data_IF_450368400922
#
_entry.id   IF_450368400922
#
_cell.length_a   1.000
_cell.length_b   1.000
_cell.length_c   1.000
_cell.angle_alpha   90.00
_cell.angle_beta   90.00
_cell.angle_gamma   90.00
#
_symmetry.space_group_name_H-M   'P 1'
#
loop_
_entity.id
_entity.type
_entity.pdbx_description
1 polymer ?
#
# COMPACT_ATOMS: atom_id res chain seq x y z
N UNK A 1 9.99 -7.00 -21.63
CA UNK A 1 9.27 -7.53 -20.86
C UNK A 1 7.85 -6.86 -20.67
N UNK A 2 6.74 -7.69 -21.63
CA UNK A 2 5.59 -7.11 -21.27
C UNK A 2 4.80 -6.61 -19.90
N UNK A 3 5.09 -5.26 -19.65
CA UNK A 3 4.24 -4.81 -18.70
C UNK A 3 2.57 -5.17 -18.08
N UNK A 4 1.94 -6.10 -18.79
CA UNK A 4 0.72 -6.47 -18.80
C UNK A 4 0.59 -8.07 -18.58
N UNK A 5 1.50 -8.80 -18.57
CA UNK A 5 1.57 -9.93 -18.67
C UNK A 5 1.59 -10.31 -16.94
N UNK A 6 0.04 -10.75 -16.74
CA UNK A 6 -0.45 -10.83 -15.27
C UNK A 6 -0.80 -10.07 -14.58
N UNK A 7 -1.16 -9.15 -15.24
CA UNK A 7 -2.06 -7.72 -14.15
C UNK A 7 -3.60 -8.18 -14.04
N UNK A 8 -3.75 -9.20 -14.58
CA UNK A 8 -5.17 -9.07 -14.07
C UNK A 8 -5.95 -11.02 -14.36
N UNK A 9 -5.00 -11.51 -12.97
CA UNK A 9 -5.89 -12.53 -12.49
C UNK A 9 -6.52 -12.71 -11.83
N UNK A 10 -7.74 -12.46 -12.16
CA UNK A 10 -9.04 -12.12 -11.01
C UNK A 10 -9.84 -12.90 -11.97
N UNK A 11 -10.45 -13.78 -10.66
CA UNK A 11 -11.44 -15.12 -11.10
C UNK A 11 -12.63 -14.36 -11.66
N UNK A 12 -12.76 -13.22 -10.88
CA UNK A 12 -13.81 -12.00 -11.13
C UNK A 12 -13.64 -10.81 -11.32
N UNK A 13 -14.60 -10.35 -12.30
CA UNK A 13 -14.07 -8.97 -12.65
C UNK A 13 -15.17 -8.01 -12.26
N UNK A 14 -15.54 -6.66 -12.48
CA UNK A 14 -16.64 -5.83 -12.29
C UNK A 14 -17.75 -6.18 -12.91
N UNK A 15 -17.34 -7.03 -14.33
CA UNK A 15 -18.85 -7.28 -15.29
C UNK A 15 -19.15 -8.22 -14.73
N UNK A 16 -18.52 -9.09 -13.52
CA UNK A 16 -19.51 -10.50 -12.87
C UNK A 16 -20.20 -9.91 -11.34
N UNK A 17 -19.74 -8.66 -10.80
CA UNK A 17 -20.29 -7.95 -9.89
C UNK A 17 -21.43 -7.74 -10.59
N UNK A 18 -21.18 -6.80 -11.83
CA UNK A 18 -22.67 -6.09 -12.25
C UNK A 18 -22.98 -7.17 -12.90
N UNK A 19 -23.35 -8.06 -13.26
CA UNK A 19 -23.78 -9.39 -13.45
C UNK A 19 -24.99 -9.99 -12.18
N UNK A 20 -24.02 -9.60 -11.17
CA UNK A 20 -24.66 -10.25 -10.05
C UNK A 20 -25.61 -9.65 -9.63
N UNK A 21 -25.19 -8.60 -9.02
CA UNK A 21 -26.31 -6.76 -8.81
C UNK A 21 -27.48 -6.62 -9.57
N UNK A 22 -27.31 -7.47 -10.97
CA UNK A 22 -28.46 -6.81 -11.79
C UNK A 22 -29.62 -8.00 -11.32
N UNK A 23 -29.08 -9.42 -11.30
CA UNK A 23 -29.68 -10.12 -10.97
C UNK A 23 -30.26 -10.09 -9.54
N UNK A 24 -29.56 -9.37 -8.92
CA UNK A 24 -30.22 -9.73 -7.15
C UNK A 24 -31.13 -8.57 -6.73
N UNK A 25 -30.85 -7.62 -7.70
CA UNK A 25 -31.27 -6.14 -7.12
C UNK A 25 -31.94 -5.47 -8.58
N UNK A 26 -31.34 -4.66 -8.83
CA UNK A 26 -31.82 -3.50 -9.46
C UNK A 26 -31.11 -3.79 -11.35
N UNK A 27 -32.06 -3.48 -12.48
CA UNK A 27 -31.29 -3.95 -13.58
C UNK A 27 -30.91 -2.72 -14.22
N UNK A 28 -30.02 -2.09 -14.18
CA UNK A 28 -28.87 -1.27 -14.68
C UNK A 28 -27.88 -0.96 -15.62
N UNK A 29 -27.37 -0.06 -16.04
CA UNK A 29 -26.56 0.38 -17.48
C UNK A 29 -25.32 0.00 -16.55
N UNK A 30 -24.77 -0.73 -17.06
CA UNK A 30 -23.13 -1.03 -16.13
C UNK A 30 -22.27 0.20 -16.14
N UNK A 31 -22.56 1.39 -16.92
CA UNK A 31 -21.54 2.62 -16.70
C UNK A 31 -22.06 3.16 -15.69
N UNK A 32 -23.19 3.37 -15.82
CA UNK A 32 -23.98 3.71 -14.06
C UNK A 32 -23.40 2.54 -13.01
N UNK A 33 -23.40 1.48 -13.11
CA UNK A 33 -23.20 0.62 -12.10
C UNK A 33 -21.42 0.98 -11.48
N UNK A 34 -20.66 1.36 -12.42
CA UNK A 34 -19.40 1.77 -12.74
C UNK A 34 -19.08 2.73 -12.07
N UNK A 35 -19.59 4.19 -12.42
CA UNK A 35 -19.75 5.25 -11.82
C UNK A 35 -19.85 5.09 -10.12
N UNK A 36 -20.86 4.55 -9.80
CA UNK A 36 -21.50 4.19 -8.45
C UNK A 36 -20.23 3.59 -7.91
N UNK A 37 -20.08 2.61 -7.97
CA UNK A 37 -18.98 1.75 -7.23
C UNK A 37 -17.61 2.62 -7.63
N UNK A 38 -17.28 3.30 -8.41
CA UNK A 38 -16.05 3.93 -8.62
C UNK A 38 -16.29 5.34 -7.11
N UNK A 39 -17.20 5.87 -7.43
CA UNK A 39 -17.68 6.37 -6.36
C UNK A 39 -17.63 6.59 -4.65
N UNK A 40 -18.17 5.61 -4.41
CA UNK A 40 -18.68 4.64 -3.51
C UNK A 40 -16.77 4.12 -2.91
N UNK A 41 -16.09 3.79 -3.66
CA UNK A 41 -14.66 3.16 -3.50
C UNK A 41 -14.02 4.68 -3.45
N UNK A 42 -13.80 5.81 -3.61
CA UNK A 42 -13.72 6.72 -3.11
C UNK A 42 -13.50 7.41 -2.41
N UNK A 43 -14.80 7.93 -1.93
CA UNK A 43 -15.47 8.26 -0.48
C UNK A 43 -15.02 7.11 0.56
N UNK A 44 -14.84 5.66 0.19
CA UNK A 44 -14.17 4.77 1.71
C UNK A 44 -12.71 5.18 1.82
N UNK A 45 -11.74 5.10 0.29
CA UNK A 45 -10.42 5.47 0.39
C UNK A 45 -10.41 6.79 1.40
N UNK A 46 -11.06 8.26 0.79
CA UNK A 46 -10.68 9.16 1.47
C UNK A 46 -11.31 9.22 3.64
N UNK A 47 -12.27 8.62 3.50
CA UNK A 47 -12.39 7.87 5.17
C UNK A 47 -11.53 7.46 5.96
N UNK A 48 -10.61 6.53 4.87
CA UNK A 48 -10.00 5.42 5.69
C UNK A 48 -8.62 6.29 5.44
N UNK A 49 -8.10 6.69 4.24
CA UNK A 49 -6.56 7.78 4.79
C UNK A 49 -6.47 9.09 5.14
N UNK A 50 -8.17 9.91 5.20
CA UNK A 50 -7.72 11.33 5.49
C UNK A 50 -7.83 11.55 6.63
N UNK A 51 -9.26 10.67 7.24
CA UNK A 51 -10.10 11.07 8.68
C UNK A 51 -9.57 9.65 9.54
N UNK A 52 -8.95 8.91 8.84
CA UNK A 52 -8.41 7.50 9.59
C UNK A 52 -9.34 6.22 10.00
N UNK A 53 -10.57 6.56 9.44
CA UNK A 53 -11.36 5.58 9.72
C UNK A 53 -11.12 4.50 9.74
N UNK A 54 -11.48 3.15 10.92
CA UNK A 54 -11.76 2.08 10.77
C UNK A 54 -13.45 1.91 9.63
N UNK A 55 -13.13 1.31 8.67
CA UNK A 55 -14.45 1.09 7.98
C UNK A 55 -15.06 -0.28 7.69
N UNK A 56 -15.79 -0.09 8.40
CA UNK A 56 -16.34 -1.69 8.61
C UNK A 56 -17.32 -2.19 7.06
N UNK A 57 -16.61 -3.44 6.73
CA UNK A 57 -17.24 -3.60 5.42
C UNK A 57 -18.14 -4.73 5.75
N UNK A 58 -19.21 -5.57 5.38
CA UNK A 58 -20.17 -6.44 5.74
C UNK A 58 -19.80 -7.46 5.07
N UNK A 59 -19.87 -8.35 6.01
CA UNK A 59 -19.22 -9.98 5.71
C UNK A 59 -17.63 -9.73 5.00
N UNK A 60 -17.12 -8.68 5.06
CA UNK A 60 -15.52 -8.79 4.87
C UNK A 60 -14.90 -7.91 5.84
N UNK A 61 -15.47 -7.85 7.12
CA UNK A 61 -14.18 -7.06 8.22
C UNK A 61 -14.29 -5.90 7.97
N UNK A 62 -13.03 -5.41 8.68
CA UNK A 62 -12.61 -3.74 8.45
C UNK A 62 -11.25 -3.49 8.02
N UNK A 63 -11.25 -2.46 7.04
CA UNK A 63 -10.80 -1.76 6.59
C UNK A 63 -9.90 -0.17 7.16
N UNK A 64 -8.31 0.00 7.52
CA UNK A 64 -8.11 0.96 7.98
C UNK A 64 -6.86 0.90 6.94
N UNK A 65 -6.12 2.16 7.75
CA UNK A 65 -4.51 2.71 7.39
C UNK A 65 -4.70 2.95 8.94
N UNK A 66 -3.14 1.65 9.08
CA UNK A 66 -2.31 2.05 10.66
C UNK A 66 -0.69 2.33 10.17
N UNK A 67 -0.50 2.63 11.47
CA UNK A 67 0.85 3.15 11.84
C UNK A 67 1.62 1.79 12.41
N UNK A 68 2.66 1.14 12.36
CA UNK A 68 4.00 0.60 12.70
C UNK A 68 5.16 0.99 12.73
N UNK A 69 5.91 0.79 14.40
CA UNK A 69 7.46 1.09 14.19
C UNK A 69 7.70 -0.62 13.72
N UNK A 70 9.12 -0.13 12.59
CA UNK A 70 9.60 -1.65 12.35
C UNK A 70 10.68 -1.60 12.93
N UNK A 71 11.12 -2.86 13.99
CA UNK A 71 12.40 -3.32 14.19
C UNK A 71 12.98 -3.39 13.27
N UNK A 72 14.20 -1.98 13.65
CA UNK A 72 15.56 -1.88 12.96
C UNK A 72 16.97 -2.83 13.09
N UNK A 73 16.66 -2.83 14.58
CA UNK A 73 18.20 -3.59 15.23
C UNK A 73 17.48 -5.12 15.56
N UNK A 74 18.89 -5.71 15.52
CA UNK A 74 18.66 -7.01 16.05
C UNK A 74 18.68 -6.96 17.52
N UNK A 75 18.67 -8.48 18.18
CA UNK A 75 19.05 -8.46 19.53
C UNK A 75 20.50 -8.44 20.12
N UNK A 76 21.44 -8.09 19.12
CA UNK A 76 22.94 -8.02 18.80
C UNK A 76 22.84 -6.58 18.97
N UNK A 77 22.10 -5.59 18.52
CA UNK A 77 22.08 -3.82 18.15
C UNK A 77 22.58 -3.77 16.80
N UNK A 78 22.17 -4.48 16.01
CA UNK A 78 23.08 -4.81 14.25
C UNK A 78 22.01 -4.07 13.42
N UNK A 79 22.21 -3.17 12.71
CA UNK A 79 21.16 -2.55 11.71
C UNK A 79 20.74 -3.46 10.38
N UNK A 80 19.26 -3.97 10.30
CA UNK A 80 18.67 -4.95 9.95
C UNK A 80 18.10 -4.14 8.50
N UNK A 81 19.37 -4.47 7.46
CA UNK A 81 19.39 -3.80 6.27
C UNK A 81 18.59 -4.49 5.48
N UNK A 82 17.77 -5.58 5.55
CA UNK A 82 16.97 -6.46 4.88
C UNK A 82 14.95 -5.41 4.95
N UNK A 83 15.05 -5.22 6.74
CA UNK A 83 13.62 -4.15 6.77
C UNK A 83 13.44 -2.65 6.55
N UNK A 84 14.81 -2.14 5.58
CA UNK A 84 14.75 -0.71 5.81
C UNK A 84 14.34 -0.84 4.26
N UNK A 85 13.97 0.17 3.46
CA UNK A 85 13.93 0.53 2.00
C UNK A 85 14.95 1.26 1.79
N UNK A 86 15.28 1.31 0.72
CA UNK A 86 16.73 2.34 0.19
C UNK A 86 16.01 3.72 -0.23
N UNK A 87 16.52 4.62 0.04
CA UNK A 87 16.38 6.08 -0.58
C UNK A 87 17.53 5.66 -1.85
N UNK A 88 16.70 5.09 -2.79
CA UNK A 88 17.41 5.70 -4.41
C UNK A 88 17.54 6.74 -4.86
N UNK A 89 17.19 7.60 -4.22
CA UNK A 89 17.28 9.19 -4.95
C UNK A 89 18.51 9.41 -4.11
N UNK A 90 18.76 9.79 -2.75
CA UNK A 90 19.62 10.13 -1.87
C UNK A 90 20.67 9.03 -2.35
N UNK A 91 20.69 7.82 -2.61
CA UNK A 91 22.05 6.63 -2.95
C UNK A 91 21.90 7.42 -4.41
N UNK A 92 21.78 7.82 -5.46
CA UNK A 92 22.34 8.54 -6.99
C UNK A 92 22.68 9.75 -6.42
N UNK A 93 22.76 10.53 -5.46
CA UNK A 93 23.01 11.98 -4.83
C UNK A 93 24.44 11.44 -4.66
N UNK A 94 24.51 10.40 -3.84
CA UNK A 94 25.72 9.79 -3.31
C UNK A 94 26.67 9.40 -4.13
N UNK A 95 26.10 8.10 -5.15
CA UNK A 95 26.92 8.32 -6.03
C UNK A 95 27.37 8.74 -7.27
N UNK A 96 26.98 9.75 -7.22
CA UNK A 96 27.53 10.36 -8.65
C UNK A 96 28.42 11.56 -7.89
N UNK A 97 27.98 12.26 -6.29
CA UNK A 97 29.13 12.35 -5.79
C UNK A 97 30.86 12.25 -5.59
N UNK A 98 30.28 10.45 -5.26
CA UNK A 98 31.79 9.49 -5.01
C UNK A 98 32.38 9.40 -6.52
N UNK A 99 31.92 8.89 -7.42
CA UNK A 99 32.10 8.62 -8.57
C UNK A 99 32.26 10.15 -10.01
N UNK A 100 32.25 10.85 -9.86
CA UNK A 100 32.50 11.93 -10.71
C UNK A 100 32.84 11.16 -11.73
N UNK A 101 31.72 12.07 -13.21
CA UNK A 101 32.26 11.32 -14.51
C UNK A 101 31.93 10.15 -14.81
N UNK A 102 31.22 9.28 -13.98
CA UNK A 102 30.89 7.64 -14.20
C UNK A 102 29.70 8.08 -14.68
N UNK A 103 28.57 7.42 -15.81
CA UNK A 103 27.62 7.40 -16.11
C UNK A 103 26.53 6.32 -15.11
N UNK A 104 25.71 6.25 -14.90
CA UNK A 104 24.32 5.15 -14.45
C UNK A 104 25.02 4.16 -14.37
N UNK A 105 25.10 3.94 -16.30
CA UNK A 105 25.42 2.62 -16.40
C UNK A 105 26.56 1.87 -15.54
N UNK A 106 27.50 2.47 -15.63
CA UNK A 106 28.99 2.27 -15.38
C UNK A 106 29.13 2.21 -13.76
N UNK A 107 28.19 2.81 -12.88
CA UNK A 107 27.95 3.32 -11.48
C UNK A 107 27.21 1.91 -10.92
N UNK A 108 26.20 1.58 -11.71
CA UNK A 108 25.88 0.09 -11.61
C UNK A 108 25.80 -1.12 -11.34
N UNK A 109 26.90 -0.86 -12.12
CA UNK A 109 28.71 -2.38 -12.30
C UNK A 109 29.23 -2.25 -10.76
N UNK A 110 29.23 -1.14 -10.15
CA UNK A 110 30.08 -1.41 -9.03
C UNK A 110 29.58 -2.32 -8.11
N UNK A 111 30.43 -3.18 -7.21
CA UNK A 111 30.05 -3.90 -6.18
C UNK A 111 29.78 -2.70 -4.99
N UNK A 112 29.25 -3.19 -3.86
CA UNK A 112 29.25 -2.66 -2.52
C UNK A 112 29.29 -1.24 -2.16
N UNK A 113 28.37 -0.81 -3.31
CA UNK A 113 28.12 0.46 -2.84
C UNK A 113 27.58 1.11 -1.80
N UNK A 114 28.12 2.29 -0.89
CA UNK A 114 27.15 2.78 -0.12
C UNK A 114 25.57 3.14 -0.30
N UNK A 115 24.87 2.86 0.59
CA UNK A 115 23.31 2.42 0.34
C UNK A 115 22.99 3.11 1.89
N UNK A 116 22.11 4.45 0.98
CA UNK A 116 21.44 5.60 1.78
C UNK A 116 19.75 4.55 2.12
N UNK A 117 19.40 4.72 2.80
CA UNK A 117 18.05 3.77 3.90
C UNK A 117 17.73 5.26 4.08
N UNK A 118 15.96 5.20 3.96
CA UNK A 118 14.80 5.59 4.39
C UNK A 118 14.65 5.82 6.03
N UNK A 119 14.90 6.89 6.60
CA UNK A 119 14.75 6.98 7.93
C UNK A 119 13.58 7.09 8.15
N UNK A 120 12.67 7.89 7.83
CA UNK A 120 11.39 8.00 8.74
C UNK A 120 11.09 9.37 9.42
N UNK A 121 12.42 9.71 10.04
CA UNK A 121 12.59 11.13 10.78
C UNK A 121 11.13 11.51 11.23
N UNK A 122 10.70 12.12 9.52
CA UNK A 122 9.58 13.21 9.86
C UNK A 122 8.20 12.66 10.11
N UNK A 123 8.22 11.07 10.59
CA UNK A 123 7.20 10.27 11.08
C UNK A 123 7.40 9.56 12.08
N UNK A 124 8.49 9.91 12.90
CA UNK A 124 9.61 9.50 14.22
C UNK A 124 9.89 7.84 14.20
N UNK A 125 10.03 7.56 12.57
CA UNK A 125 9.95 5.94 12.17
C UNK A 125 9.17 5.10 12.27
N UNK A 126 7.88 5.52 12.19
CA UNK A 126 6.23 4.87 11.78
C UNK A 126 6.26 4.70 10.44
N UNK A 127 5.80 3.69 10.05
CA UNK A 127 5.27 3.29 8.53
C UNK A 127 4.09 3.06 8.32
N UNK A 128 3.18 3.21 7.27
CA UNK A 128 1.82 3.28 7.10
C UNK A 128 1.56 2.37 6.41
N UNK A 129 0.57 1.82 6.60
CA UNK A 129 -0.16 0.99 5.54
C UNK A 129 -1.83 0.02 5.79
N UNK A 130 -2.44 0.01 4.46
CA UNK A 130 -3.69 -0.36 4.88
C UNK A 130 -3.59 -2.04 5.50
N UNK A 131 -4.57 -1.80 6.14
CA UNK A 131 -4.39 -2.61 7.46
C UNK A 131 -5.91 -3.40 6.84
N UNK A 132 -6.12 -5.00 6.23
CA UNK A 132 -7.45 -5.29 6.54
C UNK A 132 -7.63 -6.40 7.28
N UNK A 133 -8.22 -6.18 8.38
CA UNK A 133 -8.35 -6.77 9.28
C UNK A 133 -9.80 -7.97 8.93
N UNK A 134 -9.22 -9.11 8.96
CA UNK A 134 -9.85 -10.43 8.88
C UNK A 134 -10.44 -11.08 10.07
N UNK A 135 -10.58 -10.43 11.60
CA UNK A 135 -10.65 -11.34 12.43
C UNK A 135 -12.10 -11.71 12.52
N UNK A 136 -13.11 -10.40 12.86
CA UNK A 136 -14.66 -10.99 12.42
C UNK A 136 -15.24 -11.62 11.24
N UNK A 137 -14.30 -12.12 10.42
CA UNK A 137 -15.21 -12.60 9.24
C UNK A 137 -15.38 -13.85 9.07
N UNK A 138 -15.98 -14.38 8.95
CA UNK A 138 -16.99 -15.69 8.65
C UNK A 138 -16.68 -16.65 6.92
N UNK A 139 -15.81 -15.32 6.36
CA UNK A 139 -15.57 -16.15 4.81
C UNK A 139 -14.86 -17.37 5.01
N UNK A 140 -15.00 -18.32 4.65
CA UNK A 140 -14.23 -19.64 4.46
C UNK A 140 -13.17 -19.47 3.57
N UNK A 141 -11.74 -19.97 4.03
CA UNK A 141 -10.83 -19.72 3.39
C UNK A 141 -10.61 -18.33 3.42
N UNK A 142 -11.08 -17.31 4.49
CA UNK A 142 -10.44 -15.82 4.68
C UNK A 142 -8.75 -16.10 4.28
N UNK A 143 -7.91 -16.65 5.03
CA UNK A 143 -6.55 -16.28 4.63
C UNK A 143 -6.00 -16.64 3.05
N UNK A 144 -7.16 -17.22 2.10
CA UNK A 144 -6.70 -16.75 1.12
C UNK A 144 -6.62 -15.58 0.28
N UNK A 145 -7.34 -14.95 1.08
CA UNK A 145 -7.77 -13.54 0.45
C UNK A 145 -6.80 -12.50 1.10
N UNK A 146 -6.82 -11.43 -0.24
CA UNK A 146 -5.49 -10.30 0.33
C UNK A 146 -6.41 -9.10 -0.51
N UNK A 147 -6.04 -7.83 0.45
CA UNK A 147 -6.60 -6.39 -0.16
C UNK A 147 -5.04 -6.11 -0.30
N UNK A 148 -5.72 -5.65 -1.64
CA UNK A 148 -3.92 -4.93 -2.70
C UNK A 148 -4.66 -3.35 -2.88
N UNK A 149 -4.64 -2.64 -2.14
CA UNK A 149 -4.93 -1.01 -2.93
C UNK A 149 -4.31 -0.82 -3.95
N UNK A 150 -5.18 0.62 -4.58
CA UNK A 150 -4.52 0.76 -5.90
C UNK A 150 -3.25 1.97 -5.70
N UNK A 151 -2.38 1.95 -6.67
CA UNK A 151 -1.28 2.78 -6.75
C UNK A 151 -1.45 4.05 -6.09
N UNK A 152 -2.56 4.92 -6.52
CA UNK A 152 -2.84 6.20 -6.19
C UNK A 152 -3.56 6.27 -4.46
N UNK A 153 -4.35 5.31 -4.43
CA UNK A 153 -4.61 4.86 -2.93
C UNK A 153 -3.23 4.56 -1.81
N UNK A 154 -2.61 3.73 -2.04
CA UNK A 154 -1.17 3.92 -1.66
C UNK A 154 -0.58 4.98 -1.79
N UNK A 155 -0.37 5.91 -2.71
CA UNK A 155 0.24 7.61 -2.67
C UNK A 155 -0.57 8.18 -1.94
N UNK A 156 -1.91 8.37 -1.59
CA UNK A 156 -2.64 9.08 -0.90
C UNK A 156 -2.53 9.36 0.69
N UNK A 157 -1.96 8.20 0.80
CA UNK A 157 -1.44 8.03 2.42
C UNK A 157 -0.38 9.38 2.46
N UNK A 158 1.09 9.29 1.73
CA UNK A 158 1.58 9.86 1.92
C UNK A 158 0.82 11.72 1.78
N UNK A 159 0.65 12.23 0.96
CA UNK A 159 -0.78 13.19 1.12
C UNK A 159 -1.40 13.39 2.48
N UNK A 160 -1.82 12.65 3.05
CA UNK A 160 -2.30 12.84 4.25
C UNK A 160 -1.79 13.14 5.43
N UNK A 161 -0.76 12.42 5.20
CA UNK A 161 0.15 12.47 6.24
C UNK A 161 1.13 14.10 6.38
N UNK A 162 1.33 14.35 5.23
CA UNK A 162 1.82 15.76 4.97
C UNK A 162 1.22 16.67 5.32
N UNK A 163 -0.28 16.44 5.19
CA UNK A 163 -1.80 17.45 5.58
C UNK A 163 -2.05 16.76 6.87
N UNK A 164 -1.30 16.15 8.16
CA UNK A 164 -1.34 16.10 9.91
C UNK A 164 -2.40 14.89 9.40
N UNK A 165 -2.47 14.10 8.66
CA UNK A 165 -3.54 13.02 9.72
C UNK A 165 -2.26 12.15 10.37
N UNK A 166 -2.91 11.47 11.42
CA UNK A 166 -2.29 10.40 12.02
C UNK A 166 -3.03 9.24 12.37
N UNK A 167 -2.56 7.85 12.36
CA UNK A 167 -3.07 6.63 12.39
C UNK A 167 -2.90 5.85 13.43
N UNK A 168 -3.92 5.34 14.04
CA UNK A 168 -4.01 3.66 15.04
C UNK A 168 -2.75 3.48 14.91
N UNK A 169 -1.95 2.66 15.79
CA UNK A 169 -0.80 1.50 16.02
C UNK A 169 -1.59 0.09 15.70
N UNK A 170 -0.96 -0.15 14.47
CA UNK A 170 -1.84 -1.71 14.55
C UNK A 170 -1.50 -2.54 15.96
N UNK A 171 -2.36 -2.87 16.46
CA UNK A 171 -2.30 -3.91 17.71
C UNK A 171 -2.03 -5.00 17.26
N UNK A 172 -1.07 -5.61 17.65
CA UNK A 172 -0.93 -6.73 17.66
C UNK A 172 -1.67 -8.04 18.95
N UNK A 173 -3.25 -8.39 18.03
CA UNK A 173 -3.71 -9.27 18.84
C UNK A 173 -2.85 -10.68 19.07
#
# INVERSE_FOLDING_TARGET
MDRAKGKFNADYSIVDAHKLFCKTYFDIDKTLYREIVSEINAEMMRLAVEDAIRLHLPNAGYLSVVKYRPKVLDEEGRLMTERLKLDYQACWKLWHEQYPGKTRAEISKIKDKELVYITNLHTDGYRMHFNWDKDSIRLKCKSGYMFKPSRDNSRSIKTAIENGADYFEKIKL
#
